data_IF_971332820753
#
_entry.id   IF_971332820753
#
_cell.length_a   1.000
_cell.length_b   1.000
_cell.length_c   1.000
_cell.angle_alpha   90.00
_cell.angle_beta   90.00
_cell.angle_gamma   90.00
#
_symmetry.space_group_name_H-M   'P 1'
#
loop_
_entity.id
_entity.type
_entity.pdbx_description
1 polymer ?
#
# COMPACT_ATOMS: atom_id res chain seq x y z
N UNK A 1 -26.97 11.39 -56.62
CA UNK A 1 -25.34 11.08 -55.83
C UNK A 1 -26.03 11.45 -54.22
N UNK A 2 -26.50 10.24 -53.79
CA UNK A 2 -26.12 9.08 -53.58
C UNK A 2 -24.87 8.61 -53.09
N UNK A 3 -24.79 8.58 -51.00
CA UNK A 3 -23.99 7.95 -50.76
C UNK A 3 -23.95 8.58 -49.39
N UNK A 4 -24.00 7.47 -48.10
CA UNK A 4 -24.73 6.77 -47.51
C UNK A 4 -24.92 6.49 -46.07
N UNK A 5 -25.98 6.64 -45.62
CA UNK A 5 -26.05 6.59 -43.72
C UNK A 5 -26.10 5.16 -43.62
N UNK A 6 -24.84 4.95 -42.43
CA UNK A 6 -24.99 3.99 -41.59
C UNK A 6 -24.79 4.23 -40.23
N UNK A 7 -26.00 3.78 -39.81
CA UNK A 7 -26.33 3.64 -38.12
C UNK A 7 -25.49 2.43 -37.80
N UNK A 8 -24.52 2.80 -37.23
CA UNK A 8 -24.08 1.52 -35.90
C UNK A 8 -24.85 1.56 -35.02
N UNK A 9 -25.87 0.45 -34.77
CA UNK A 9 -26.48 0.41 -33.48
C UNK A 9 -25.49 -0.62 -32.26
N UNK A 10 -25.39 0.70 -31.16
CA UNK A 10 -24.70 -0.08 -30.00
C UNK A 10 -25.48 -0.47 -29.20
N UNK A 11 -25.85 -1.92 -28.81
CA UNK A 11 -26.71 -2.36 -28.35
C UNK A 11 -25.51 -3.52 -27.14
N UNK A 12 -25.56 -3.48 -25.87
CA UNK A 12 -24.14 -3.92 -25.04
C UNK A 12 -24.52 -6.00 -24.87
N UNK A 13 -23.15 -5.85 -24.31
CA UNK A 13 -23.03 -7.61 -23.79
C UNK A 13 -21.47 -8.35 -24.35
N UNK A 14 -21.34 -8.16 -23.38
CA UNK A 14 -19.93 -9.47 -23.21
C UNK A 14 -18.80 -9.88 -23.91
N UNK A 15 -17.67 -9.28 -23.35
CA UNK A 15 -16.19 -10.18 -22.76
C UNK A 15 -15.74 -10.18 -24.67
N UNK A 16 -14.46 -9.19 -24.33
CA UNK A 16 -13.01 -10.55 -24.27
C UNK A 16 -11.87 -8.99 -24.69
N UNK A 17 -11.36 -8.89 -23.56
CA UNK A 17 -10.35 -8.01 -23.23
C UNK A 17 -8.97 -9.17 -23.48
N UNK A 18 -8.15 -8.49 -25.15
CA UNK A 18 -7.36 -8.97 -25.39
C UNK A 18 -6.42 -8.34 -24.80
N UNK A 19 -5.64 -8.76 -23.76
CA UNK A 19 -4.45 -8.64 -23.20
C UNK A 19 -4.01 -10.18 -22.72
N UNK A 20 -2.97 -10.54 -23.75
CA UNK A 20 -2.28 -11.71 -24.34
C UNK A 20 -1.14 -11.52 -23.24
N UNK A 21 -1.49 -11.78 -21.63
CA UNK A 21 -0.76 -12.41 -21.06
C UNK A 21 -0.62 -14.18 -20.75
N UNK A 22 0.72 -14.85 -20.94
CA UNK A 22 0.33 -16.03 -21.22
C UNK A 22 -0.44 -16.96 -20.15
N UNK A 23 -1.69 -17.66 -20.53
CA UNK A 23 -2.09 -18.43 -19.61
C UNK A 23 -1.44 -19.52 -19.32
N UNK A 24 -0.62 -19.52 -18.18
CA UNK A 24 -0.11 -20.53 -17.66
C UNK A 24 -0.57 -21.52 -17.32
N UNK A 25 -1.36 -22.57 -18.20
CA UNK A 25 -2.42 -23.49 -17.97
C UNK A 25 -1.55 -24.60 -18.76
N UNK A 26 -0.70 -25.68 -17.44
CA UNK A 26 -0.43 -26.77 -17.63
C UNK A 26 1.11 -26.68 -17.98
N UNK A 27 1.72 -27.00 -16.88
CA UNK A 27 3.32 -27.15 -17.03
C UNK A 27 3.54 -27.14 -15.67
N UNK A 28 3.86 -28.48 -14.92
CA UNK A 28 4.01 -28.46 -13.73
C UNK A 28 3.82 -27.67 -12.07
N UNK A 29 3.16 -27.53 -12.06
CA UNK A 29 2.53 -27.26 -10.83
C UNK A 29 3.02 -27.89 -10.00
N UNK A 30 4.56 -27.42 -9.05
CA UNK A 30 5.33 -27.30 -7.94
C UNK A 30 4.01 -27.20 -6.69
N UNK A 31 4.49 -28.69 -6.28
CA UNK A 31 3.73 -27.97 -4.70
C UNK A 31 4.39 -26.61 -3.92
N UNK A 32 4.08 -25.93 -3.84
CA UNK A 32 4.84 -25.24 -2.96
C UNK A 32 4.99 -25.36 -1.26
N UNK A 33 3.81 -25.67 -0.66
CA UNK A 33 3.75 -26.15 0.50
C UNK A 33 4.82 -27.15 0.61
N UNK A 34 5.36 -28.47 0.16
CA UNK A 34 6.72 -29.19 0.07
C UNK A 34 7.90 -28.39 0.55
N UNK A 35 8.03 -27.65 0.38
CA UNK A 35 8.98 -26.65 0.96
C UNK A 35 9.17 -26.32 2.24
N UNK A 36 7.47 -26.56 2.79
CA UNK A 36 7.72 -26.18 4.31
C UNK A 36 6.95 -27.33 4.91
N UNK A 37 5.87 -28.14 4.54
CA UNK A 37 5.10 -28.93 5.20
C UNK A 37 5.91 -30.42 5.04
N UNK A 38 6.02 -31.27 5.73
CA UNK A 38 6.27 -32.69 5.94
C UNK A 38 4.78 -33.26 6.63
N UNK A 39 4.37 -34.16 5.85
CA UNK A 39 2.99 -34.53 6.52
C UNK A 39 1.97 -33.52 7.24
N UNK A 40 1.35 -32.07 6.27
CA UNK A 40 1.14 -31.04 7.11
C UNK A 40 1.38 -30.79 8.36
N UNK A 41 2.98 -30.74 8.90
CA UNK A 41 3.51 -30.00 9.59
C UNK A 41 4.24 -29.12 9.09
N UNK A 42 4.89 -28.10 10.32
CA UNK A 42 5.45 -27.00 9.64
C UNK A 42 6.79 -27.68 10.27
N UNK A 43 8.05 -27.42 8.73
CA UNK A 43 9.16 -27.75 8.85
C UNK A 43 9.75 -26.79 9.71
N UNK A 44 11.33 -27.07 11.06
CA UNK A 44 12.10 -25.97 11.22
C UNK A 44 12.50 -25.10 10.34
N UNK A 45 12.93 -24.12 10.78
CA UNK A 45 13.49 -22.55 9.66
C UNK A 45 14.70 -23.23 9.01
N UNK A 46 15.50 -23.50 9.38
CA UNK A 46 16.60 -24.28 8.82
C UNK A 46 16.32 -25.42 7.66
N UNK A 47 15.57 -26.14 7.67
CA UNK A 47 15.17 -26.78 6.75
C UNK A 47 14.52 -26.36 5.97
N UNK A 48 13.53 -25.36 6.39
CA UNK A 48 12.62 -24.60 5.24
C UNK A 48 13.72 -23.49 4.47
N UNK A 49 14.71 -23.19 4.60
CA UNK A 49 15.13 -22.47 3.93
C UNK A 49 16.49 -23.23 3.38
N UNK A 50 16.64 -24.07 3.64
CA UNK A 50 17.32 -25.40 2.84
C UNK A 50 16.70 -26.10 1.13
N UNK A 51 15.22 -25.94 1.59
CA UNK A 51 14.60 -26.47 0.70
C UNK A 51 14.35 -25.46 -0.52
N UNK A 52 13.82 -24.19 0.06
CA UNK A 52 13.43 -23.40 -0.91
C UNK A 52 14.87 -22.81 -1.42
N UNK A 53 15.92 -22.57 -1.10
CA UNK A 53 17.65 -22.47 -1.78
C UNK A 53 17.31 -23.39 -2.67
N UNK A 54 17.60 -24.98 -2.64
CA UNK A 54 17.67 -25.90 -3.40
C UNK A 54 16.64 -25.68 -4.79
N UNK A 55 15.38 -25.61 -3.98
CA UNK A 55 14.08 -25.13 -5.21
C UNK A 55 14.73 -24.04 -6.12
N UNK A 56 15.36 -22.91 -5.99
CA UNK A 56 15.82 -21.81 -6.18
C UNK A 56 16.66 -21.98 -7.55
N UNK A 57 17.38 -22.84 -7.00
CA UNK A 57 19.12 -23.70 -7.48
C UNK A 57 20.29 -22.74 -7.49
N UNK A 58 20.29 -22.62 -6.13
CA UNK A 58 21.65 -21.62 -5.23
C UNK A 58 22.45 -23.01 -5.46
N UNK A 59 23.76 -22.59 -5.56
CA UNK A 59 24.73 -23.30 -5.60
C UNK A 59 24.88 -24.05 -4.48
N UNK A 60 25.32 -25.33 -3.96
CA UNK A 60 25.74 -26.04 -3.01
C UNK A 60 26.46 -25.31 -1.90
N UNK A 61 28.00 -24.94 -2.62
CA UNK A 61 28.48 -24.12 -1.86
C UNK A 61 28.08 -22.42 -0.61
N UNK A 62 26.95 -22.08 -1.57
CA UNK A 62 26.64 -20.88 -1.49
C UNK A 62 25.32 -21.68 0.14
N UNK A 63 24.72 -22.31 -0.32
CA UNK A 63 23.44 -23.02 0.71
C UNK A 63 24.83 -23.77 2.17
N UNK A 64 25.42 -24.34 1.90
CA UNK A 64 26.39 -24.48 3.33
C UNK A 64 27.05 -23.57 3.60
N UNK A 65 27.12 -22.68 3.22
CA UNK A 65 27.61 -21.13 3.61
C UNK A 65 26.62 -20.48 4.33
N UNK A 66 25.84 -20.13 4.25
CA UNK A 66 24.16 -20.07 4.77
C UNK A 66 23.62 -20.47 5.82
N UNK A 67 23.74 -22.32 5.63
CA UNK A 67 23.23 -23.17 7.20
C UNK A 67 24.94 -23.50 7.91
N UNK A 68 25.97 -23.63 7.63
CA UNK A 68 27.10 -23.88 8.34
C UNK A 68 27.22 -22.75 9.65
N UNK A 69 26.77 -21.50 9.54
CA UNK A 69 27.24 -20.93 10.92
C UNK A 69 25.83 -20.35 11.69
N UNK A 70 26.08 -19.74 13.41
CA UNK A 70 25.07 -19.81 13.86
C UNK A 70 24.46 -18.56 13.71
N UNK A 71 25.39 -17.35 13.04
CA UNK A 71 24.88 -16.53 12.23
C UNK A 71 24.49 -16.90 10.78
N UNK A 72 23.28 -16.30 10.45
CA UNK A 72 22.95 -16.41 8.91
C UNK A 72 23.70 -15.32 7.83
N UNK A 73 24.83 -15.90 7.13
CA UNK A 73 25.51 -15.17 5.71
C UNK A 73 24.24 -14.96 4.69
N UNK A 74 24.10 -13.50 4.39
CA UNK A 74 22.96 -13.41 3.33
C UNK A 74 23.60 -13.98 1.72
N UNK A 75 23.45 -14.51 0.86
CA UNK A 75 23.61 -14.55 -0.42
C UNK A 75 23.79 -13.79 -1.01
N UNK A 76 24.98 -13.20 -1.68
CA UNK A 76 25.27 -12.08 -2.25
C UNK A 76 24.31 -11.41 -3.07
N UNK A 77 23.96 -10.34 -3.16
CA UNK A 77 23.04 -9.59 -3.76
C UNK A 77 22.26 -9.91 -4.85
N UNK A 78 23.06 -9.85 -6.00
CA UNK A 78 22.69 -10.13 -7.31
C UNK A 78 22.34 -11.49 -7.40
N UNK A 79 22.95 -12.81 -6.36
CA UNK A 79 22.61 -14.37 -6.87
C UNK A 79 21.40 -14.75 -7.38
N UNK A 80 20.48 -14.20 -6.23
CA UNK A 80 18.78 -14.22 -6.52
C UNK A 80 18.65 -13.49 -7.59
N UNK A 81 19.34 -12.87 -8.22
CA UNK A 81 18.48 -11.94 -9.81
C UNK A 81 18.89 -12.37 -10.78
N UNK A 82 19.54 -13.59 -10.59
CA UNK A 82 20.20 -14.48 -11.88
C UNK A 82 18.72 -14.95 -12.68
N UNK A 83 18.78 -14.60 -13.83
CA UNK A 83 17.63 -14.66 -14.63
C UNK A 83 16.99 -16.38 -14.60
N UNK A 84 18.19 -17.18 -14.36
CA UNK A 84 17.22 -18.45 -14.15
C UNK A 84 16.44 -18.56 -12.95
N UNK A 85 17.30 -17.94 -11.40
CA UNK A 85 16.71 -17.90 -10.01
C UNK A 85 15.22 -16.98 -10.66
N UNK A 86 15.51 -16.24 -10.66
CA UNK A 86 14.10 -15.13 -10.73
C UNK A 86 13.13 -16.08 -11.15
N UNK A 87 13.21 -16.77 -12.43
CA UNK A 87 12.20 -17.36 -13.02
C UNK A 87 11.58 -18.70 -12.27
N UNK A 88 11.85 -18.92 -10.88
CA UNK A 88 11.90 -19.46 -9.84
C UNK A 88 11.35 -19.05 -8.79
N UNK A 89 12.09 -17.72 -8.33
CA UNK A 89 11.85 -16.89 -7.35
C UNK A 89 9.90 -16.20 -7.67
N UNK A 90 9.71 -15.99 -8.68
CA UNK A 90 8.75 -15.21 -9.42
C UNK A 90 7.50 -15.64 -8.76
N UNK A 91 7.41 -17.05 -9.18
CA UNK A 91 5.88 -17.96 -9.49
C UNK A 91 6.09 -18.21 -7.53
N UNK A 92 6.88 -18.43 -6.71
CA UNK A 92 7.13 -19.05 -5.17
C UNK A 92 6.42 -17.51 -4.35
N UNK A 93 7.42 -16.33 -4.76
CA UNK A 93 6.68 -15.25 -4.32
C UNK A 93 4.96 -14.69 -4.29
N UNK A 94 4.86 -14.98 -5.47
CA UNK A 94 3.36 -14.79 -5.72
C UNK A 94 2.38 -15.67 -4.97
N UNK A 95 2.82 -17.46 -5.50
CA UNK A 95 2.19 -17.99 -3.85
C UNK A 95 2.21 -17.93 -2.42
N UNK A 96 3.32 -17.28 -1.90
CA UNK A 96 3.11 -17.13 -1.04
C UNK A 96 2.50 -15.75 -0.85
N UNK A 97 2.62 -14.62 -1.42
CA UNK A 97 1.23 -13.37 -1.69
C UNK A 97 -0.21 -14.32 -0.77
N UNK A 98 -0.55 -14.92 -2.13
CA UNK A 98 -1.75 -15.84 -2.06
C UNK A 98 -2.25 -16.51 -0.90
N UNK A 99 -1.13 -17.06 -0.52
CA UNK A 99 -1.19 -18.14 0.82
C UNK A 99 -1.46 -16.83 2.35
N UNK A 100 -1.12 -16.00 2.46
CA UNK A 100 -0.86 -14.83 3.11
C UNK A 100 -2.62 -14.05 3.57
N UNK A 101 -3.03 -14.52 2.28
CA UNK A 101 -4.38 -14.16 2.60
C UNK A 101 -5.44 -14.79 3.61
N UNK A 102 -4.60 -16.24 4.10
CA UNK A 102 -5.61 -16.97 4.82
C UNK A 102 -4.80 -17.21 5.98
N UNK A 103 -4.07 -16.63 6.26
CA UNK A 103 -3.00 -16.97 7.83
C UNK A 103 -1.90 -18.05 7.70
N UNK A 104 -1.35 -18.38 6.31
CA UNK A 104 -1.22 -19.34 6.32
C UNK A 104 0.12 -19.39 6.96
N UNK A 105 0.74 -20.10 7.59
CA UNK A 105 2.21 -20.38 8.10
C UNK A 105 3.52 -20.97 7.23
N UNK A 106 2.80 -21.90 6.45
CA UNK A 106 3.95 -21.65 5.32
C UNK A 106 4.30 -20.77 4.55
N UNK A 107 3.40 -19.96 4.00
CA UNK A 107 3.60 -18.67 3.70
C UNK A 107 4.32 -17.94 4.56
N UNK A 108 4.16 -17.51 5.66
CA UNK A 108 5.28 -16.92 6.52
C UNK A 108 6.90 -17.55 6.55
N UNK A 109 6.73 -19.13 6.37
CA UNK A 109 8.33 -19.58 6.76
C UNK A 109 8.76 -19.40 5.52
N UNK A 110 7.86 -19.60 4.03
CA UNK A 110 8.41 -19.09 2.89
C UNK A 110 8.97 -17.20 2.86
N UNK A 111 8.55 -16.86 3.40
CA UNK A 111 9.16 -15.18 3.38
C UNK A 111 10.08 -14.84 4.71
N UNK A 112 10.21 -15.89 5.40
CA UNK A 112 11.49 -15.92 6.37
C UNK A 112 12.28 -16.27 6.28
N UNK A 113 12.63 -17.36 5.47
CA UNK A 113 13.57 -18.35 4.37
C UNK A 113 14.54 -17.36 3.15
N UNK A 114 13.24 -16.63 2.60
CA UNK A 114 13.78 -15.63 1.85
C UNK A 114 14.51 -14.14 2.77
N UNK A 115 13.61 -13.92 3.63
CA UNK A 115 14.56 -12.54 3.96
C UNK A 115 15.96 -12.50 4.27
N UNK A 116 16.62 -13.41 4.81
CA UNK A 116 17.80 -12.98 4.86
C UNK A 116 18.55 -12.53 3.77
N UNK A 117 18.11 -13.38 2.69
CA UNK A 117 18.45 -12.90 1.35
C UNK A 117 17.86 -11.55 0.44
N UNK A 118 16.59 -11.72 0.36
CA UNK A 118 16.26 -10.83 -0.09
C UNK A 118 14.96 -9.30 0.62
N UNK A 119 15.50 -9.47 1.75
CA UNK A 119 15.09 -8.55 2.32
C UNK A 119 14.07 -7.43 2.29
N UNK A 120 13.17 -7.42 1.49
CA UNK A 120 12.10 -6.03 1.26
C UNK A 120 12.20 -4.48 2.65
N UNK A 121 12.63 -4.92 3.62
CA UNK A 121 12.55 -4.02 4.31
C UNK A 121 14.01 -2.74 4.32
N UNK A 122 14.99 -3.76 4.13
CA UNK A 122 16.56 -2.75 3.77
C UNK A 122 16.43 -2.67 2.58
N UNK A 123 16.38 -3.26 1.65
CA UNK A 123 16.90 -2.95 0.39
C UNK A 123 15.41 -2.38 -0.76
N UNK A 124 15.72 -1.73 -0.96
CA UNK A 124 15.16 -0.72 -2.61
C UNK A 124 14.05 -1.65 -3.11
N UNK A 125 15.38 -2.09 -4.59
CA UNK A 125 15.08 -3.17 -5.15
C UNK A 125 14.27 -3.99 -4.85
N UNK A 126 14.84 -4.96 -3.73
CA UNK A 126 13.87 -6.21 -3.31
C UNK A 126 12.11 -5.18 -3.05
N UNK A 127 12.38 -4.01 -2.29
CA UNK A 127 10.75 -3.41 -2.15
C UNK A 127 10.12 -3.77 -3.49
N UNK A 128 10.45 -2.95 -4.49
CA UNK A 128 10.19 -2.61 -5.38
C UNK A 128 9.72 -4.42 -6.58
N UNK A 129 10.84 -5.07 -6.17
CA UNK A 129 10.24 -6.87 -6.44
C UNK A 129 9.66 -7.08 -5.70
N UNK A 130 9.40 -6.98 -4.42
CA UNK A 130 7.88 -7.79 -4.08
C UNK A 130 6.65 -7.01 -4.04
N UNK A 131 7.14 -5.68 -4.12
CA UNK A 131 5.50 -5.01 -4.25
C UNK A 131 5.12 -4.92 -5.74
N UNK A 132 5.97 -5.56 -6.53
CA UNK A 132 5.63 -5.82 -8.14
C UNK A 132 4.81 -7.00 -8.30
N UNK A 133 5.40 -8.02 -7.40
CA UNK A 133 4.94 -9.32 -7.01
C UNK A 133 3.67 -9.72 -6.34
N UNK A 134 3.31 -8.92 -5.37
CA UNK A 134 2.35 -8.51 -4.50
C UNK A 134 0.95 -8.08 -5.53
N UNK A 135 1.57 -7.02 -6.25
CA UNK A 135 0.12 -6.25 -7.31
C UNK A 135 -0.25 -7.22 -8.49
N UNK A 136 0.57 -8.28 -8.58
CA UNK A 136 0.65 -9.11 -9.69
C UNK A 136 0.06 -10.33 -9.05
N UNK A 137 -0.24 -10.95 -7.90
CA UNK A 137 -0.45 -11.60 -7.06
C UNK A 137 -2.48 -12.08 -7.14
N UNK A 138 -2.61 -10.45 -6.83
CA UNK A 138 -3.67 -10.70 -6.90
C UNK A 138 -4.37 -10.17 -4.97
N UNK A 139 -3.49 -10.50 -4.21
CA UNK A 139 -3.87 -10.51 -2.60
C UNK A 139 -4.32 -9.53 -2.37
N UNK A 140 -4.95 -9.22 -1.44
CA UNK A 140 -5.35 -7.87 -0.28
C UNK A 140 -4.50 -7.21 0.21
N UNK A 141 -3.81 -6.11 0.80
CA UNK A 141 -2.57 -5.13 1.32
C UNK A 141 -2.30 -5.31 2.71
N UNK A 142 -2.79 -5.80 3.56
CA UNK A 142 -2.55 -7.05 4.33
C UNK A 142 -1.62 -7.84 4.33
N UNK A 143 -1.38 -8.76 3.28
CA UNK A 143 -0.51 -9.82 2.96
C UNK A 143 0.75 -8.88 2.65
N UNK A 144 0.59 -8.02 1.88
CA UNK A 144 1.79 -7.54 2.06
C UNK A 144 2.53 -6.48 3.15
N UNK A 145 1.67 -6.56 3.74
CA UNK A 145 1.96 -5.61 5.15
C UNK A 145 3.01 -6.71 5.81
N UNK A 146 1.81 -8.29 5.93
CA UNK A 146 2.33 -8.87 6.88
C UNK A 146 3.57 -9.47 6.55
N UNK A 147 4.31 -9.72 5.37
CA UNK A 147 5.23 -9.96 4.87
C UNK A 147 6.42 -8.96 4.68
N UNK A 148 6.12 -7.57 5.13
CA UNK A 148 6.23 -6.96 5.02
C UNK A 148 7.24 -6.27 6.28
N UNK A 149 5.97 -7.03 7.38
CA UNK A 149 6.42 -7.12 9.02
C UNK A 149 7.20 -8.05 9.48
N UNK A 150 7.44 -9.57 8.64
CA UNK A 150 8.20 -9.70 9.09
C UNK A 150 9.64 -9.74 9.00
N UNK A 151 9.94 -9.28 7.64
CA UNK A 151 10.81 -8.74 6.84
C UNK A 151 11.89 -7.71 7.77
N UNK A 152 10.91 -6.58 8.43
CA UNK A 152 11.30 -5.72 9.55
C UNK A 152 11.95 -6.14 10.54
N UNK A 153 11.01 -7.11 11.19
CA UNK A 153 11.13 -7.41 12.23
C UNK A 153 11.92 -8.73 12.85
N UNK A 154 12.79 -9.50 11.60
CA UNK A 154 13.65 -9.47 11.08
C UNK A 154 15.18 -9.44 11.09
N UNK A 155 14.84 -7.96 10.86
CA UNK A 155 16.12 -7.50 10.38
C UNK A 155 16.25 -6.32 11.45
N UNK A 156 15.06 -6.26 12.87
CA UNK A 156 15.38 -5.58 13.92
C UNK A 156 15.95 -6.80 14.95
N UNK A 157 15.58 -7.77 14.89
CA UNK A 157 16.60 -8.74 15.52
C UNK A 157 17.52 -8.67 15.26
N UNK A 158 18.34 -8.83 14.37
CA UNK A 158 19.71 -8.66 13.60
C UNK A 158 20.57 -8.17 14.28
N UNK A 159 19.42 -6.76 14.53
CA UNK A 159 20.56 -5.62 15.02
C UNK A 159 20.63 -4.70 16.41
N UNK A 160 19.45 -6.31 16.96
CA UNK A 160 19.20 -6.17 18.71
C UNK A 160 20.97 -6.25 19.13
N UNK A 161 21.58 -5.55 20.08
CA UNK A 161 22.86 -5.69 20.47
C UNK A 161 22.60 -6.81 21.58
N UNK A 162 23.28 -8.34 20.74
CA UNK A 162 23.58 -8.98 22.14
C UNK A 162 24.58 -8.80 23.70
N UNK A 163 23.82 -8.56 24.41
CA UNK A 163 24.69 -7.41 25.42
C UNK A 163 26.25 -8.32 25.70
N UNK A 164 27.06 -7.75 26.01
CA UNK A 164 28.23 -7.68 26.02
C UNK A 164 29.34 -7.92 25.38
N UNK A 165 30.00 -6.65 25.01
CA UNK A 165 31.53 -6.65 25.18
C UNK A 165 32.19 -6.35 23.65
N UNK A 166 32.90 -5.51 23.31
CA UNK A 166 33.54 -4.67 22.44
C UNK A 166 33.28 -3.70 21.39
N UNK A 167 33.01 -2.86 21.68
CA UNK A 167 32.66 -1.48 20.61
C UNK A 167 34.41 -1.16 20.07
N UNK A 168 33.69 -1.40 18.70
CA UNK A 168 34.81 -0.65 17.85
C UNK A 168 33.81 0.19 17.19
N UNK A 169 34.74 1.42 16.88
CA UNK A 169 33.92 2.46 15.93
C UNK A 169 33.44 2.23 14.04
N UNK A 170 32.38 2.14 14.00
CA UNK A 170 32.54 2.86 12.21
C UNK A 170 31.94 4.42 12.12
N UNK A 171 32.88 4.98 11.57
CA UNK A 171 32.81 6.41 11.58
C UNK A 171 31.90 6.61 10.56
N UNK A 172 30.87 7.65 11.41
CA UNK A 172 29.48 7.97 10.23
C UNK A 172 30.05 9.49 10.75
N UNK A 173 31.20 10.27 9.62
CA UNK A 173 31.11 11.79 9.53
C UNK A 173 29.97 12.54 8.95
N UNK A 174 29.63 13.82 10.00
CA UNK A 174 29.16 14.97 9.82
C UNK A 174 27.92 15.31 8.88
N UNK A 175 26.86 15.40 10.30
CA UNK A 175 25.76 16.32 10.40
C UNK A 175 25.97 17.51 11.48
N UNK A 176 26.68 18.71 10.86
CA UNK A 176 26.63 19.98 11.31
C UNK A 176 26.16 21.31 10.62
N UNK A 177 25.56 22.00 11.01
CA UNK A 177 25.10 23.38 11.53
C UNK A 177 23.78 24.13 11.59
N UNK A 178 23.37 24.19 12.71
CA UNK A 178 22.35 24.98 13.46
C UNK A 178 22.58 26.41 13.91
N UNK A 179 21.36 27.00 13.82
CA UNK A 179 21.27 28.64 14.60
C UNK A 179 19.78 28.86 14.30
N UNK A 180 19.28 28.78 15.32
CA UNK A 180 19.09 29.70 16.51
C UNK A 180 18.47 31.27 17.18
N UNK A 181 17.67 31.14 17.61
CA UNK A 181 17.28 32.21 18.65
C UNK A 181 16.09 32.90 18.52
N UNK A 182 15.02 32.48 18.78
CA UNK A 182 14.43 33.44 19.93
C UNK A 182 13.22 34.66 19.92
N UNK A 183 12.46 35.24 20.05
CA UNK A 183 11.57 34.67 21.47
C UNK A 183 9.86 35.12 21.30
N UNK A 184 9.28 34.69 22.66
CA UNK A 184 8.18 35.54 23.04
C UNK A 184 6.99 35.53 22.21
N UNK A 185 5.64 35.68 22.65
CA UNK A 185 4.69 36.32 24.14
C UNK A 185 3.56 35.96 23.86
N UNK A 186 2.24 35.81 24.55
CA UNK A 186 0.79 36.10 24.53
C UNK A 186 -0.18 35.94 23.72
N UNK A 187 -1.54 35.27 24.00
CA UNK A 187 -2.02 35.62 25.12
C UNK A 187 -3.72 34.74 24.90
N UNK A 188 -4.07 34.48 26.18
CA UNK A 188 -5.97 33.99 26.52
C UNK A 188 -7.00 34.39 25.76
N UNK A 189 -7.70 33.26 25.69
CA UNK A 189 -8.90 33.49 25.54
C UNK A 189 -10.17 32.01 26.06
N UNK A 190 -10.90 31.74 26.80
CA UNK A 190 -12.14 30.94 27.24
C UNK A 190 -13.11 31.43 26.16
N UNK A 191 -14.06 30.38 25.95
CA UNK A 191 -15.33 30.77 25.85
C UNK A 191 -16.20 29.08 25.35
N UNK A 192 -17.19 28.86 26.81
CA UNK A 192 -18.34 27.42 26.40
C UNK A 192 -19.49 27.78 25.54
N UNK A 193 -19.92 26.70 25.37
CA UNK A 193 -21.00 26.09 25.10
C UNK A 193 -21.71 26.65 23.86
N UNK A 194 -22.75 25.98 23.01
CA UNK A 194 -23.95 25.05 23.19
C UNK A 194 -23.92 24.17 22.01
N UNK A 195 -24.36 22.87 21.55
CA UNK A 195 -25.34 21.99 20.24
C UNK A 195 -26.54 23.12 20.47
N UNK A 196 -26.82 22.49 18.94
CA UNK A 196 -28.31 21.82 19.63
C UNK A 196 -28.05 20.46 18.53
N UNK A 197 -28.69 18.92 18.94
CA UNK A 197 -28.73 17.83 18.57
C UNK A 197 -30.03 18.15 16.69
N UNK A 198 -29.78 17.49 15.72
CA UNK A 198 -30.66 16.24 15.37
C UNK A 198 -29.49 14.86 14.84
N UNK A 199 -30.38 14.36 14.85
CA UNK A 199 -29.86 12.49 14.65
C UNK A 199 -31.08 11.87 13.65
N UNK A 200 -30.63 11.25 12.88
CA UNK A 200 -30.39 10.22 12.09
C UNK A 200 -30.95 10.81 10.81
N UNK A 201 -30.49 10.43 9.58
CA UNK A 201 -30.24 8.19 9.44
C UNK A 201 -29.04 8.62 8.38
N UNK A 202 -27.54 8.58 9.07
CA UNK A 202 -26.54 8.41 8.11
C UNK A 202 -25.59 6.90 8.92
N UNK A 203 -25.94 6.48 10.13
CA UNK A 203 -25.71 5.65 10.92
C UNK A 203 -25.04 4.24 10.44
N UNK A 204 -25.69 3.99 9.60
CA UNK A 204 -24.80 2.35 8.96
C UNK A 204 -23.27 2.45 7.80
N UNK A 205 -23.16 3.03 7.02
CA UNK A 205 -21.99 3.51 6.38
C UNK A 205 -21.11 4.09 7.11
N UNK A 206 -21.20 5.18 8.12
CA UNK A 206 -20.14 5.94 7.96
C UNK A 206 -19.28 5.05 9.76
N UNK A 207 -19.92 4.48 10.52
CA UNK A 207 -19.94 3.72 11.14
C UNK A 207 -18.99 2.38 10.74
N UNK A 208 -18.77 1.59 9.96
CA UNK A 208 -17.98 1.16 8.92
C UNK A 208 -16.76 1.71 8.16
N UNK A 209 -16.65 3.02 8.24
CA UNK A 209 -15.56 3.66 7.58
C UNK A 209 -14.78 4.17 8.98
N UNK A 210 -15.70 4.72 10.01
CA UNK A 210 -14.70 5.30 11.61
C UNK A 210 -14.14 3.98 11.72
N UNK A 211 -15.13 2.60 11.85
CA UNK A 211 -14.31 1.57 12.62
C UNK A 211 -12.79 0.72 11.92
N UNK A 212 -12.69 1.17 10.22
CA UNK A 212 -11.53 1.29 9.53
C UNK A 212 -10.13 2.56 10.16
N UNK A 213 -10.38 4.03 11.09
CA UNK A 213 -9.53 4.33 10.89
C UNK A 213 -8.72 4.73 12.14
N UNK A 214 -10.21 4.02 13.46
CA UNK A 214 -9.39 3.89 14.43
C UNK A 214 -8.75 2.68 15.06
N UNK A 215 -8.60 1.84 14.35
CA UNK A 215 -7.58 0.75 14.34
C UNK A 215 -6.28 1.19 13.73
N UNK A 216 -5.07 1.55 14.74
CA UNK A 216 -3.95 1.58 14.71
C UNK A 216 -3.10 0.71 14.46
N UNK A 217 -3.52 -0.36 13.74
CA UNK A 217 -3.52 -1.73 12.76
C UNK A 217 -1.62 -1.51 12.47
N UNK A 218 -1.90 -0.13 11.42
CA UNK A 218 -0.90 0.06 10.60
C UNK A 218 0.19 1.45 10.97
N UNK A 219 -0.18 1.94 12.27
CA UNK A 219 0.96 3.09 12.59
C UNK A 219 2.64 2.72 12.17
N UNK A 220 2.78 1.44 12.63
CA UNK A 220 4.55 1.37 12.33
C UNK A 220 5.04 0.95 11.05
N UNK A 221 3.75 0.98 9.72
CA UNK A 221 4.13 1.20 8.47
C UNK A 221 4.98 2.67 7.53
N UNK A 222 6.13 2.30 7.24
CA UNK A 222 6.88 3.24 7.38
C UNK A 222 6.46 4.42 5.78
N UNK A 223 6.18 5.53 6.18
CA UNK A 223 5.57 6.42 5.25
C UNK A 223 6.10 6.66 4.16
N UNK A 224 6.81 6.04 3.61
CA UNK A 224 7.74 6.08 1.84
C UNK A 224 7.23 4.86 1.42
N UNK A 225 6.87 3.59 2.40
CA UNK A 225 6.42 2.34 1.80
C UNK A 225 4.49 2.42 1.45
N UNK A 226 3.93 3.11 2.75
CA UNK A 226 2.50 3.35 2.52
C UNK A 226 2.32 4.35 1.22
N UNK A 227 3.22 5.36 0.92
CA UNK A 227 2.61 6.44 -0.45
C UNK A 227 3.11 5.37 -1.40
N UNK A 228 4.03 4.57 -1.52
CA UNK A 228 4.24 3.87 -2.82
C UNK A 228 3.11 2.92 -2.72
N UNK A 229 2.53 1.73 -1.84
CA UNK A 229 1.45 1.39 -1.98
C UNK A 229 -0.02 1.75 -2.35
N UNK A 230 -0.29 3.54 -1.86
CA UNK A 230 -1.66 3.66 -2.58
C UNK A 230 -1.51 3.86 -3.76
N UNK A 231 -0.13 4.96 -4.20
CA UNK A 231 0.28 5.58 -5.17
C UNK A 231 -0.22 4.12 -6.58
N UNK A 232 1.21 3.13 -6.26
CA UNK A 232 0.85 2.20 -6.93
C UNK A 232 -0.78 1.07 -7.08
N UNK A 233 -1.72 1.32 -6.37
CA UNK A 233 -3.27 1.01 -6.91
C UNK A 233 -3.90 1.72 -7.11
N UNK A 234 -3.85 3.36 -7.03
CA UNK A 234 -4.29 4.45 -7.99
C UNK A 234 -3.66 4.59 -9.31
N UNK A 235 -2.37 4.15 -9.74
CA UNK A 235 -1.98 3.57 -11.24
C UNK A 235 -2.35 2.46 -12.03
N UNK A 236 -2.84 1.03 -11.02
CA UNK A 236 -3.59 0.11 -11.71
C UNK A 236 -4.96 0.51 -11.68
N UNK A 237 -4.91 1.49 -11.54
CA UNK A 237 -6.71 1.66 -11.91
C UNK A 237 -7.52 0.98 -10.47
N UNK A 238 -6.68 0.21 -9.22
CA UNK A 238 -7.63 -0.26 -7.97
C UNK A 238 -7.79 -0.02 -7.29
N UNK A 239 -9.10 1.07 -7.46
CA UNK A 239 -9.73 2.41 -6.78
C UNK A 239 -10.18 2.22 -5.53
N UNK A 240 -10.58 1.48 -5.59
CA UNK A 240 -11.05 0.94 -4.17
C UNK A 240 -10.57 0.75 -3.46
N UNK A 241 -9.63 0.03 -3.05
CA UNK A 241 -8.16 -0.91 -2.53
C UNK A 241 -7.72 0.70 -2.82
N UNK A 242 -7.11 1.47 -3.38
CA UNK A 242 -6.29 2.51 -3.21
C UNK A 242 -7.43 3.45 -1.74
N UNK A 243 -8.38 3.69 -1.97
CA UNK A 243 -9.35 4.53 -1.11
C UNK A 243 -9.09 3.81 0.46
N UNK A 244 -9.14 2.26 0.41
CA UNK A 244 -9.30 1.41 1.54
C UNK A 244 -7.54 1.88 2.35
N UNK A 245 -6.98 1.64 1.20
CA UNK A 245 -5.31 2.49 1.62
C UNK A 245 -4.79 3.30 2.23
N UNK A 246 -5.69 4.28 1.50
CA UNK A 246 -5.75 5.71 2.02
C UNK A 246 -6.24 5.92 3.22
N UNK A 247 -7.41 5.02 3.59
CA UNK A 247 -7.92 5.41 5.05
C UNK A 247 -7.25 4.32 5.82
N UNK A 248 -6.62 3.62 5.84
CA UNK A 248 -6.07 2.57 6.70
C UNK A 248 -4.52 2.71 7.22
N UNK A 249 -3.51 3.54 5.79
CA UNK A 249 -2.44 3.46 6.44
C UNK A 249 -1.89 5.20 6.95
N UNK A 250 -0.40 5.07 7.04
CA UNK A 250 -0.28 6.47 7.28
C UNK A 250 0.05 7.21 6.46
N UNK A 251 -0.47 8.38 6.22
CA UNK A 251 -0.07 8.85 4.72
C UNK A 251 0.26 10.33 5.10
N UNK A 252 1.15 11.05 4.69
CA UNK A 252 1.39 12.67 4.68
C UNK A 252 -0.01 13.33 3.99
N UNK A 253 -0.08 14.68 3.66
CA UNK A 253 -0.99 15.29 3.83
C UNK A 253 -0.62 15.66 2.14
N UNK A 254 0.49 15.63 2.05
CA UNK A 254 1.04 16.01 0.45
C UNK A 254 0.73 14.76 -0.13
N UNK A 255 0.51 13.04 0.09
CA UNK A 255 0.41 12.28 -0.39
C UNK A 255 -1.09 11.76 -0.59
N UNK A 256 -1.51 12.56 0.49
CA UNK A 256 -3.40 12.40 0.25
C UNK A 256 -3.63 13.44 -0.63
N UNK A 257 -3.41 14.52 -0.78
CA UNK A 257 -3.56 15.35 -1.99
C UNK A 257 -3.22 14.64 -3.50
N UNK A 258 -2.10 14.13 -3.50
CA UNK A 258 -1.62 13.32 -4.71
C UNK A 258 -2.29 12.53 -5.27
N UNK A 259 -2.85 11.81 -4.29
CA UNK A 259 -4.27 10.38 -4.50
C UNK A 259 -5.10 11.09 -5.33
N UNK A 260 -5.87 12.59 -4.69
CA UNK A 260 -7.24 13.11 -5.39
C UNK A 260 -6.62 13.43 -6.63
N UNK A 261 -5.77 14.09 -6.45
CA UNK A 261 -5.30 14.89 -8.06
C UNK A 261 -5.18 13.66 -8.81
N UNK A 262 -4.35 12.26 -9.21
CA UNK A 262 -4.40 10.93 -9.30
C UNK A 262 -5.94 10.41 -9.76
N UNK A 263 -6.87 10.82 -8.92
CA UNK A 263 -8.11 10.08 -9.28
C UNK A 263 -9.02 11.12 -9.94
N UNK A 264 -8.79 12.15 -10.01
CA UNK A 264 -9.07 13.39 -10.97
C UNK A 264 -8.80 13.15 -12.31
N UNK A 265 -7.53 13.13 -12.47
CA UNK A 265 -6.50 12.73 -13.61
C UNK A 265 -7.14 11.11 -14.59
N UNK A 266 -7.28 10.50 -13.83
CA UNK A 266 -7.87 9.05 -14.46
C UNK A 266 -9.39 9.40 -14.62
N UNK A 267 -10.00 10.44 -14.43
CA UNK A 267 -11.92 10.79 -14.09
C UNK A 267 -12.29 9.96 -13.81
N UNK A 268 -12.20 9.51 -12.44
CA UNK A 268 -12.79 9.12 -11.78
C UNK A 268 -13.25 9.62 -10.92
N UNK A 269 -14.33 10.48 -11.12
CA UNK A 269 -15.31 11.35 -10.63
C UNK A 269 -16.33 10.63 -9.13
N UNK A 270 -16.67 9.45 -9.07
CA UNK A 270 -17.15 8.73 -8.62
C UNK A 270 -16.22 7.97 -7.04
N UNK A 271 -14.81 7.72 -7.32
CA UNK A 271 -14.32 7.18 -6.67
C UNK A 271 -13.05 8.87 -6.04
N UNK A 272 -13.71 10.22 -6.20
CA UNK A 272 -13.23 11.43 -5.67
C UNK A 272 -14.52 11.65 -4.68
N UNK A 273 -15.46 11.57 -4.81
CA UNK A 273 -16.28 12.10 -4.37
C UNK A 273 -16.47 10.87 -2.88
N UNK A 274 -16.03 9.61 -3.39
CA UNK A 274 -16.16 8.48 -1.63
C UNK A 274 -15.25 8.62 -1.15
N UNK A 275 -13.92 9.18 -1.89
CA UNK A 275 -12.78 9.16 -1.00
C UNK A 275 -12.83 10.65 -0.38
N UNK A 276 -13.81 11.83 -0.71
CA UNK A 276 -13.62 12.69 0.30
C UNK A 276 -14.76 12.56 1.41
N UNK A 277 -15.63 11.20 1.41
CA UNK A 277 -16.88 11.24 1.97
C UNK A 277 -16.10 10.20 3.18
N UNK A 278 -15.00 9.48 2.92
CA UNK A 278 -14.08 8.58 3.63
C UNK A 278 -12.85 9.32 4.62
N UNK A 279 -12.44 10.89 3.98
CA UNK A 279 -11.38 11.88 4.12
C UNK A 279 -12.12 12.45 5.28
N UNK A 280 -13.52 12.91 5.13
CA UNK A 280 -14.27 13.81 6.52
C UNK A 280 -14.70 12.48 7.61
N UNK A 281 -14.90 11.49 7.30
CA UNK A 281 -14.93 10.43 8.15
C UNK A 281 -13.56 10.08 9.30
N UNK A 282 -12.31 10.18 8.90
CA UNK A 282 -11.10 10.60 9.42
C UNK A 282 -11.04 11.82 10.22
N UNK A 283 -11.91 12.43 10.52
CA UNK A 283 -11.96 13.96 11.27
C UNK A 283 -10.85 14.77 11.56
N UNK A 284 -10.55 15.48 12.62
CA UNK A 284 -9.79 16.53 12.86
C UNK A 284 -8.30 16.02 12.97
N UNK A 285 -8.23 14.35 12.82
CA UNK A 285 -6.38 14.10 12.80
C UNK A 285 -5.64 14.66 11.36
N UNK A 286 -6.89 14.68 10.48
CA UNK A 286 -5.87 15.18 8.73
C UNK A 286 -6.31 16.48 8.44
N UNK A 287 -5.72 17.10 7.80
CA UNK A 287 -5.53 18.68 7.42
C UNK A 287 -6.92 18.19 5.99
N UNK A 288 -8.13 19.33 6.46
CA UNK A 288 -9.15 19.22 5.18
C UNK A 288 -8.18 19.06 4.14
N UNK A 289 -9.15 18.02 2.66
CA UNK A 289 -8.60 18.41 1.09
C UNK A 289 -9.36 20.27 0.95
N UNK A 290 -8.79 19.90 -0.31
CA UNK A 290 -9.29 21.01 -1.20
C UNK A 290 -10.56 20.85 -1.48
N UNK A 291 -11.47 21.95 -1.58
CA UNK A 291 -12.84 21.64 -2.03
C UNK A 291 -13.48 21.59 -3.48
N UNK A 292 -12.35 22.09 -4.53
CA UNK A 292 -12.48 22.34 -5.43
C UNK A 292 -12.53 20.81 -6.63
N UNK A 293 -11.71 19.67 -5.78
CA UNK A 293 -11.91 18.93 -6.96
C UNK A 293 -13.21 18.03 -6.53
N UNK A 294 -13.69 18.15 -5.33
CA UNK A 294 -15.44 17.80 -5.16
C UNK A 294 -16.10 18.28 -5.85
N UNK A 295 -16.03 19.41 -5.84
CA UNK A 295 -17.33 20.48 -6.60
C UNK A 295 -17.26 20.07 -8.12
N UNK A 296 -16.11 20.06 -8.67
CA UNK A 296 -15.56 19.70 -10.01
C UNK A 296 -15.93 18.12 -10.69
N UNK A 297 -16.04 17.33 -9.43
CA UNK A 297 -16.58 16.06 -9.45
C UNK A 297 -18.20 15.55 -9.48
N UNK A 298 -18.78 16.43 -8.95
CA UNK A 298 -20.34 16.97 -8.49
C UNK A 298 -20.51 17.42 -10.05
N UNK A 299 -20.14 18.38 -10.54
CA UNK A 299 -20.38 18.95 -12.04
C UNK A 299 -20.17 17.98 -12.48
N UNK A 300 -18.84 17.24 -13.16
CA UNK A 300 -19.12 16.28 -13.55
C UNK A 300 -20.13 15.37 -14.02
N UNK A 301 -20.77 14.46 -12.73
CA UNK A 301 -21.17 14.16 -12.70
C UNK A 301 -23.32 14.27 -12.93
N UNK A 302 -23.25 15.67 -12.64
CA UNK A 302 -24.35 16.21 -12.74
C UNK A 302 -25.48 16.07 -12.26
N UNK A 303 -24.76 16.14 -10.41
CA UNK A 303 -25.28 16.12 -9.46
C UNK A 303 -25.46 17.96 -8.38
N UNK A 304 -25.76 18.61 -9.22
CA UNK A 304 -26.30 19.76 -9.33
C UNK A 304 -26.48 20.25 -7.98
N UNK A 305 -27.54 19.63 -7.25
CA UNK A 305 -28.41 19.79 -5.87
C UNK A 305 -27.34 19.25 -5.07
N UNK A 306 -26.66 18.33 -4.96
CA UNK A 306 -25.87 17.89 -4.00
C UNK A 306 -24.35 19.01 -4.00
N UNK A 307 -24.14 19.50 -5.20
CA UNK A 307 -22.86 20.75 -5.45
C UNK A 307 -23.03 22.08 -4.46
N UNK A 308 -25.05 22.43 -4.98
CA UNK A 308 -25.16 23.34 -4.27
C UNK A 308 -25.06 23.77 -2.96
N UNK A 309 -26.08 22.13 -2.64
CA UNK A 309 -25.77 21.67 -0.47
C UNK A 309 -24.19 21.85 -1.00
N UNK A 310 -23.30 21.48 -1.12
CA UNK A 310 -22.03 21.28 -0.38
C UNK A 310 -21.50 22.20 -0.35
N UNK A 311 -21.35 23.38 -1.57
CA UNK A 311 -20.86 24.82 -1.34
C UNK A 311 -21.59 26.05 -0.46
N UNK A 312 -22.45 25.59 -0.28
CA UNK A 312 -23.32 26.26 1.24
C UNK A 312 -22.82 25.65 2.63
N UNK A 313 -22.78 24.73 2.56
CA UNK A 313 -21.72 24.15 4.27
C UNK A 313 -20.47 24.94 4.13
N UNK A 314 -19.82 25.20 3.09
CA UNK A 314 -18.08 25.83 2.96
C UNK A 314 -18.73 27.24 3.64
N UNK A 315 -17.29 27.16 4.20
CA UNK A 315 -16.34 28.64 5.13
C UNK A 315 -16.62 29.52 4.02
N UNK A 316 -17.14 30.80 4.46
CA UNK A 316 -17.09 32.04 3.18
C UNK A 316 -15.77 32.28 2.92
N UNK A 317 -14.97 32.00 3.58
CA UNK A 317 -12.92 31.90 2.72
C UNK A 317 -13.21 31.00 1.35
N UNK A 318 -13.52 29.97 1.50
CA UNK A 318 -13.34 29.01 0.28
C UNK A 318 -14.53 29.23 -0.78
N UNK A 319 -15.56 29.73 -0.27
CA UNK A 319 -17.07 29.92 -1.37
C UNK A 319 -15.99 31.47 -2.14
N UNK A 320 -15.38 31.97 -1.24
CA UNK A 320 -14.82 33.37 -1.99
C UNK A 320 -14.04 32.89 -3.45
N UNK A 321 -13.43 31.90 -2.78
CA UNK A 321 -12.18 31.34 -3.97
C UNK A 321 -12.72 31.51 -5.61
N UNK A 322 -11.66 32.42 -6.61
CA UNK A 322 -12.24 32.19 -7.84
C UNK A 322 -12.17 31.30 -8.63
N UNK A 323 -11.58 29.96 -8.48
CA UNK A 323 -11.67 29.00 -8.91
C UNK A 323 -12.87 27.91 -8.52
N UNK A 324 -13.77 28.06 -6.79
CA UNK A 324 -14.48 27.66 -6.58
C UNK A 324 -16.13 28.30 -7.07
N UNK A 325 -16.11 29.78 -7.58
CA UNK A 325 -16.95 30.31 -8.04
C UNK A 325 -17.56 30.14 -9.27
N UNK A 326 -15.67 30.30 -9.94
CA UNK A 326 -16.28 29.38 -11.44
C UNK A 326 -16.67 28.08 -12.14
N UNK A 327 -16.74 27.11 -10.86
CA UNK A 327 -17.04 26.03 -11.26
C UNK A 327 -18.81 25.97 -10.59
N UNK A 328 -19.02 26.80 -9.52
CA UNK A 328 -20.68 27.74 -9.95
C UNK A 328 -21.22 28.37 -11.15
N UNK A 329 -20.24 28.39 -11.66
CA UNK A 329 -21.01 29.36 -13.00
C UNK A 329 -21.44 30.38 -12.19
N UNK A 330 -20.81 31.07 -11.45
CA UNK A 330 -21.05 32.79 -10.85
C UNK A 330 -20.03 33.61 -11.27
#
# INVERSE_FOLDING_TARGET
>A
MLALRRLVLLRPGVRRALLSTASATDGNNFKFESLVLDEDQLLPSPVVTQRVLEYLQVDTKDIERVLSTEEMRPLPYKTLFAPKLVHKLTPLVRWGFQQLEGDSQAADAVFAALGPHANMARGAVWRQYFQRQFFLSGSPVRAYLRAYKSHRDALDASKAPVTAEEQEPDDDEDDDEGGGEDDEQTDSAKNKQATPSWKKEISSKNKAVAILAEKKEWEWVPLHVAASIVKEFCFRGRFAEAIEAYASLPLTDMVRRDVVAILQDYEQYQSVLYLYEVHRAMGSAVKPLDVAPELDALKKLGRMEEMDMRFQELPAKEQSRADVQKLMDN
#
